data_IF_862517151802
#
_entry.id   IF_862517151802
#
_cell.length_a   1.000
_cell.length_b   1.000
_cell.length_c   1.000
_cell.angle_alpha   90.00
_cell.angle_beta   90.00
_cell.angle_gamma   90.00
#
_symmetry.space_group_name_H-M   'P 1'
#
loop_
_entity.id
_entity.type
_entity.pdbx_description
1 polymer ?
#
# COMPACT_ATOMS: atom_id res chain seq x y z
N UNK A 1 -26.51 -10.94 -7.03
CA UNK A 1 -26.07 -10.92 -6.21
C UNK A 1 -25.12 -10.77 -7.13
N UNK A 2 -23.67 -10.03 -7.17
CA UNK A 2 -22.33 -9.82 -7.91
C UNK A 2 -22.03 -10.92 -7.30
N UNK A 3 -21.32 -11.80 -8.13
CA UNK A 3 -20.44 -13.19 -8.33
C UNK A 3 -18.76 -12.66 -7.93
N UNK A 4 -18.77 -11.22 -8.28
CA UNK A 4 -17.71 -11.07 -7.22
C UNK A 4 -17.27 -9.85 -6.29
N UNK A 5 -18.82 -10.11 -5.46
CA UNK A 5 -18.23 -8.96 -4.25
C UNK A 5 -17.74 -9.15 -3.32
N UNK A 6 -16.41 -10.18 -3.36
CA UNK A 6 -15.53 -10.40 -2.88
C UNK A 6 -14.09 -9.54 -3.28
N UNK A 7 -14.52 -9.59 -4.28
CA UNK A 7 -13.63 -8.21 -5.37
C UNK A 7 -13.87 -7.07 -4.51
N UNK A 8 -12.86 -6.13 -3.81
CA UNK A 8 -12.64 -5.41 -3.58
C UNK A 8 -12.42 -4.70 -4.93
N UNK A 9 -12.66 -2.63 -5.08
CA UNK A 9 -12.90 -2.08 -6.35
C UNK A 9 -11.07 -2.15 -6.40
N UNK A 10 -10.40 -1.82 -5.49
CA UNK A 10 -9.04 -2.14 -5.36
C UNK A 10 -7.93 -3.02 -5.99
N UNK A 11 -8.87 -3.88 -5.90
CA UNK A 11 -8.21 -5.44 -6.87
C UNK A 11 -8.84 -5.62 -8.31
N UNK A 12 -9.24 -4.98 -8.33
CA UNK A 12 -9.95 -5.10 -9.94
C UNK A 12 -8.65 -4.88 -11.16
N UNK A 13 -8.38 -3.76 -10.50
CA UNK A 13 -6.71 -3.03 -11.70
C UNK A 13 -5.89 -4.35 -11.58
N UNK A 14 -5.28 -4.97 -10.50
CA UNK A 14 -4.55 -5.90 -10.08
C UNK A 14 -4.92 -7.29 -10.87
N UNK A 15 -6.09 -7.23 -10.92
CA UNK A 15 -6.83 -8.20 -11.79
C UNK A 15 -6.78 -8.52 -12.55
N UNK A 16 -7.30 -7.30 -13.78
CA UNK A 16 -7.47 -6.83 -15.08
C UNK A 16 -5.70 -7.19 -16.00
N UNK A 17 -4.64 -6.95 -15.06
CA UNK A 17 -3.70 -6.66 -15.66
C UNK A 17 -2.91 -8.46 -15.34
N UNK A 18 -3.50 -9.08 -14.71
CA UNK A 18 -2.77 -10.24 -14.77
C UNK A 18 -3.15 -11.57 -15.43
N UNK A 19 -4.70 -10.91 -15.57
CA UNK A 19 -5.65 -11.64 -16.76
C UNK A 19 -5.53 -11.47 -17.65
N UNK A 20 -4.89 -9.97 -18.88
CA UNK A 20 -4.66 -9.87 -20.05
C UNK A 20 -3.16 -10.01 -19.81
N UNK A 21 -2.01 -10.41 -19.00
CA UNK A 21 -0.93 -11.18 -19.01
C UNK A 21 -1.06 -12.37 -19.70
N UNK A 22 -2.27 -13.42 -18.65
CA UNK A 22 -2.43 -14.61 -18.71
C UNK A 22 -3.10 -14.81 -20.42
N UNK A 23 -4.00 -13.50 -21.32
CA UNK A 23 -4.62 -14.06 -22.04
C UNK A 23 -3.57 -13.53 -23.27
N UNK A 24 -2.26 -12.71 -23.22
CA UNK A 24 -1.15 -12.77 -24.04
C UNK A 24 -0.53 -13.64 -23.71
N UNK A 25 -0.46 -14.47 -23.01
CA UNK A 25 0.91 -15.74 -22.56
C UNK A 25 0.45 -16.37 -21.08
N UNK A 26 -0.13 -17.51 -21.69
CA UNK A 26 -0.53 -18.31 -19.86
C UNK A 26 0.72 -18.80 -19.38
N UNK A 27 1.91 -19.14 -19.79
CA UNK A 27 3.11 -19.24 -19.38
C UNK A 27 3.59 -18.25 -18.68
N UNK A 28 3.34 -16.66 -18.60
CA UNK A 28 3.58 -15.56 -18.84
C UNK A 28 3.39 -15.36 -16.87
N UNK A 29 2.77 -15.70 -16.40
CA UNK A 29 1.54 -15.69 -14.83
C UNK A 29 2.09 -16.98 -14.52
N UNK A 30 1.98 -16.63 -12.76
CA UNK A 30 2.62 -18.08 -11.64
C UNK A 30 1.33 -19.25 -12.09
N UNK A 31 2.27 -20.55 -11.77
CA UNK A 31 0.84 -21.67 -11.84
C UNK A 31 -0.50 -21.02 -11.54
N UNK A 32 -0.46 -21.03 -9.91
CA UNK A 32 -1.26 -20.63 -9.87
C UNK A 32 -2.67 -20.32 -9.68
N UNK A 33 -2.00 -18.59 -10.16
CA UNK A 33 -2.76 -17.95 -11.20
C UNK A 33 -3.26 -18.65 -12.82
N UNK A 34 -2.27 -19.05 -12.98
CA UNK A 34 -3.26 -19.82 -14.53
C UNK A 34 -3.78 -20.70 -14.25
N UNK A 35 -3.72 -21.34 -13.32
CA UNK A 35 -5.27 -22.24 -12.84
C UNK A 35 -6.41 -21.73 -12.33
N UNK A 36 -6.23 -20.50 -11.60
CA UNK A 36 -7.23 -19.58 -11.54
C UNK A 36 -8.12 -19.13 -13.00
N UNK A 37 -7.16 -18.50 -13.81
CA UNK A 37 -7.45 -18.25 -14.77
C UNK A 37 -7.96 -19.25 -15.87
N UNK A 38 -7.81 -20.04 -15.95
CA UNK A 38 -8.42 -21.53 -16.62
C UNK A 38 -9.73 -21.77 -15.98
N UNK A 39 -9.89 -21.73 -14.78
CA UNK A 39 -11.05 -22.20 -14.06
C UNK A 39 -12.51 -20.88 -14.40
N UNK A 40 -11.95 -19.79 -13.95
CA UNK A 40 -12.24 -18.59 -15.29
C UNK A 40 -12.68 -18.19 -15.99
N UNK A 41 -12.29 -18.95 -16.99
CA UNK A 41 -12.57 -19.29 -18.45
C UNK A 41 -13.33 -19.79 -18.52
N UNK A 42 -13.57 -21.10 -18.19
CA UNK A 42 -14.15 -22.37 -18.60
C UNK A 42 -15.46 -21.91 -17.40
N UNK A 43 -15.39 -21.43 -16.34
CA UNK A 43 -17.01 -21.24 -15.88
C UNK A 43 -17.98 -19.79 -16.52
N UNK A 44 -16.84 -18.71 -17.58
CA UNK A 44 -17.70 -18.47 -18.39
C UNK A 44 -18.08 -18.75 -19.65
N UNK A 45 -17.34 -20.21 -19.93
CA UNK A 45 -17.30 -20.72 -21.39
C UNK A 45 -19.08 -21.75 -21.12
N UNK A 46 -18.89 -21.90 -20.10
CA UNK A 46 -20.33 -23.37 -19.61
C UNK A 46 -21.33 -22.80 -18.45
N UNK A 47 -21.86 -21.68 -18.84
CA UNK A 47 -23.00 -21.84 -18.26
C UNK A 47 -24.16 -21.84 -19.25
N UNK A 48 -24.55 -23.33 -18.77
CA UNK A 48 -25.92 -24.14 -19.20
C UNK A 48 -25.77 -25.36 -19.65
N UNK A 49 -25.06 -26.19 -19.81
CA UNK A 49 -25.22 -27.91 -19.97
C UNK A 49 -24.69 -28.88 -18.88
N UNK A 50 -25.46 -29.55 -17.94
CA UNK A 50 -25.50 -30.65 -17.32
C UNK A 50 -24.20 -31.58 -17.49
N UNK A 51 -23.55 -31.88 -19.06
CA UNK A 51 -22.49 -32.54 -19.16
C UNK A 51 -20.94 -31.62 -18.70
N UNK A 52 -20.72 -30.58 -18.26
CA UNK A 52 -20.08 -30.09 -17.77
C UNK A 52 -19.76 -29.99 -16.45
N UNK A 53 -21.07 -30.08 -15.56
CA UNK A 53 -20.75 -30.38 -13.89
C UNK A 53 -20.36 -31.60 -14.23
N UNK A 54 -19.84 -32.58 -14.79
CA UNK A 54 -19.60 -33.93 -14.53
C UNK A 54 -17.70 -33.72 -14.87
N UNK A 55 -17.23 -32.92 -15.81
CA UNK A 55 -16.07 -32.74 -15.96
C UNK A 55 -15.50 -32.09 -15.18
N UNK A 56 -16.07 -30.98 -14.46
CA UNK A 56 -15.27 -30.33 -13.27
C UNK A 56 -14.69 -30.83 -12.13
N UNK A 57 -15.31 -31.90 -11.72
CA UNK A 57 -15.24 -32.51 -10.72
C UNK A 57 -14.01 -33.75 -11.16
N UNK A 58 -13.77 -34.34 -12.00
CA UNK A 58 -12.03 -35.31 -12.47
C UNK A 58 -11.15 -33.98 -12.73
N UNK A 59 -11.17 -32.73 -12.68
CA UNK A 59 -10.05 -31.83 -12.82
C UNK A 59 -10.03 -31.27 -11.69
N UNK A 60 -10.74 -31.19 -10.50
CA UNK A 60 -10.36 -30.68 -9.32
C UNK A 60 -10.00 -31.80 -8.63
N UNK A 61 -9.65 -32.88 -8.75
CA UNK A 61 -8.94 -33.80 -7.53
C UNK A 61 -7.75 -33.71 -7.64
N UNK A 62 -6.46 -33.29 -8.59
CA UNK A 62 -5.90 -33.03 -8.48
C UNK A 62 -4.77 -32.11 -8.31
N UNK A 63 -4.37 -31.81 -7.26
CA UNK A 63 -3.59 -30.45 -6.42
C UNK A 63 -3.79 -29.32 -5.97
N UNK A 64 -5.53 -29.61 -6.09
CA UNK A 64 -6.18 -28.32 -5.93
C UNK A 64 -6.51 -27.46 -4.74
N UNK A 65 -5.56 -28.11 -3.58
CA UNK A 65 -6.08 -27.84 -2.05
C UNK A 65 -4.49 -26.81 -1.95
N UNK A 66 -3.64 -26.91 -2.37
CA UNK A 66 -2.14 -26.24 -2.29
C UNK A 66 -2.63 -25.03 -2.81
N UNK A 67 -2.96 -25.24 -4.58
CA UNK A 67 -3.19 -23.71 -5.06
C UNK A 67 -3.88 -23.02 -4.83
N UNK A 68 -5.49 -23.32 -4.14
CA UNK A 68 -6.21 -22.70 -3.45
C UNK A 68 -5.29 -21.69 -2.19
N UNK A 69 -4.70 -22.46 -1.38
CA UNK A 69 -4.35 -22.04 -0.01
C UNK A 69 -3.12 -20.67 -0.31
N UNK A 70 -2.33 -21.00 -2.02
CA UNK A 70 -1.36 -20.21 -2.39
C UNK A 70 -2.18 -18.92 -2.71
N UNK A 71 -3.62 -19.16 -3.49
CA UNK A 71 -4.17 -18.01 -4.30
C UNK A 71 -4.89 -16.87 -2.61
N UNK A 72 -5.29 -18.00 -1.78
CA UNK A 72 -6.13 -17.13 -0.91
C UNK A 72 -5.10 -15.89 0.12
N UNK A 73 -3.61 -16.82 0.21
CA UNK A 73 -2.78 -16.29 0.90
C UNK A 73 -2.17 -14.60 -0.28
N UNK A 74 -2.02 -15.12 -1.36
CA UNK A 74 -2.15 -13.78 -2.43
C UNK A 74 -3.17 -12.78 -1.82
N UNK A 75 -4.35 -13.30 -1.73
CA UNK A 75 -5.29 -11.81 -1.20
C UNK A 75 -5.47 -11.65 0.04
N UNK A 76 -4.74 -12.26 0.71
CA UNK A 76 -4.46 -12.11 2.23
C UNK A 76 -3.44 -10.94 2.36
N UNK A 77 -1.88 -10.71 1.51
CA UNK A 77 -1.54 -10.01 1.20
C UNK A 77 -1.90 -8.75 0.62
N UNK A 78 -3.01 -8.65 -0.31
CA UNK A 78 -3.40 -8.10 -0.89
C UNK A 78 -4.13 -7.02 0.09
N UNK A 79 -5.06 -7.85 1.03
CA UNK A 79 -5.55 -6.96 2.42
C UNK A 79 -5.08 -6.55 3.23
N UNK A 80 -3.73 -6.95 3.70
CA UNK A 80 -2.44 -6.07 4.39
C UNK A 80 -2.00 -4.83 3.63
N UNK A 81 -1.49 -5.22 2.51
CA UNK A 81 -1.19 -3.61 1.43
C UNK A 81 -1.97 -2.56 1.74
N UNK A 82 -3.94 -3.24 1.75
CA UNK A 82 -4.77 -2.70 2.30
C UNK A 82 -4.95 -1.70 3.28
N UNK A 83 -4.49 -2.60 4.14
CA UNK A 83 -4.34 -2.24 5.73
C UNK A 83 -3.86 -0.98 5.90
N UNK A 84 -2.25 -0.94 5.15
CA UNK A 84 -1.17 -0.07 5.41
C UNK A 84 -1.69 0.64 4.72
N UNK A 85 -2.54 1.20 3.20
CA UNK A 85 -2.72 2.14 2.62
C UNK A 85 -3.62 3.21 3.99
N UNK A 86 -4.68 2.05 4.66
CA UNK A 86 -5.76 3.02 5.43
C UNK A 86 -5.17 3.20 6.72
N UNK A 87 -4.48 2.66 7.04
CA UNK A 87 -4.57 3.09 8.48
C UNK A 87 -2.92 2.80 9.20
N UNK A 88 -1.85 2.79 7.99
CA UNK A 88 -0.47 3.05 8.47
C UNK A 88 -0.07 4.23 8.67
N UNK A 89 -0.75 5.41 8.90
CA UNK A 89 -0.39 6.80 9.15
C UNK A 89 -0.66 6.77 10.70
N UNK A 90 -1.68 5.76 11.03
CA UNK A 90 -2.17 5.41 13.27
C UNK A 90 -0.55 5.17 13.57
N UNK A 91 0.22 4.65 12.98
CA UNK A 91 1.75 3.93 13.23
C UNK A 91 2.70 4.71 12.92
N UNK A 92 2.90 5.76 12.40
CA UNK A 92 3.88 6.43 12.31
C UNK A 92 4.50 7.64 13.31
N UNK A 93 5.88 7.24 13.32
CA UNK A 93 6.73 8.02 14.35
C UNK A 93 6.71 9.78 14.41
N UNK A 94 5.86 10.28 14.11
CA UNK A 94 5.81 11.64 13.71
C UNK A 94 6.46 13.15 14.82
N UNK A 95 5.99 12.55 16.23
CA UNK A 95 6.92 12.76 17.13
C UNK A 95 7.97 12.29 17.74
N UNK A 96 8.96 13.27 17.48
CA UNK A 96 10.29 12.72 17.87
C UNK A 96 10.76 12.93 19.48
N UNK A 97 9.76 13.44 20.18
CA UNK A 97 10.46 13.74 21.66
C UNK A 97 8.95 12.69 22.86
N UNK A 98 8.19 11.97 21.82
CA UNK A 98 7.06 11.42 22.37
C UNK A 98 6.82 9.89 21.62
N UNK A 99 7.01 9.04 22.21
CA UNK A 99 6.23 7.59 21.47
C UNK A 99 4.57 7.97 21.71
N UNK A 100 4.00 7.73 20.42
CA UNK A 100 2.64 7.46 19.80
C UNK A 100 1.70 6.26 21.04
N UNK A 101 0.73 6.81 21.30
CA UNK A 101 -0.21 6.00 22.16
C UNK A 101 -0.74 5.40 20.73
N UNK A 102 -0.73 4.33 20.45
CA UNK A 102 -1.26 3.04 19.33
C UNK A 102 -2.76 2.69 19.96
N UNK A 103 -3.73 3.28 19.19
CA UNK A 103 -4.95 3.37 19.39
C UNK A 103 -6.03 2.36 18.49
N UNK A 104 -4.94 2.02 17.55
CA UNK A 104 -5.69 1.51 16.38
C UNK A 104 -5.75 0.31 16.06
N UNK A 105 -6.71 -0.55 15.11
CA UNK A 105 -6.56 -1.93 14.74
C UNK A 105 -5.28 -2.16 14.31
N UNK A 106 -4.65 -3.09 15.09
CA UNK A 106 -3.12 -3.79 14.65
C UNK A 106 -3.42 -3.92 13.21
N UNK A 107 -2.30 -4.19 12.35
CA UNK A 107 -1.41 -4.27 11.17
C UNK A 107 -0.50 -5.17 11.62
N UNK A 108 -1.30 -6.43 12.27
CA UNK A 108 -0.32 -7.98 12.62
C UNK A 108 -0.58 -8.60 11.79
N UNK A 109 0.16 -9.47 11.14
CA UNK A 109 0.15 -10.81 9.83
C UNK A 109 -1.29 -11.34 10.37
N UNK A 110 -1.57 -11.86 11.49
CA UNK A 110 -2.60 -12.42 12.42
C UNK A 110 -4.21 -11.78 11.71
N UNK A 111 -4.08 -10.44 11.90
CA UNK A 111 -5.34 -10.07 11.14
C UNK A 111 -5.66 -10.17 10.05
N UNK A 112 -4.96 -10.47 8.99
CA UNK A 112 -4.78 -10.75 7.70
C UNK A 112 -5.07 -11.90 7.04
N UNK A 113 -4.93 -12.96 8.06
CA UNK A 113 -5.05 -14.83 7.29
C UNK A 113 -3.54 -14.76 7.38
N UNK A 114 -2.71 -14.03 7.50
CA UNK A 114 -0.86 -14.54 7.53
C UNK A 114 -0.41 -14.84 9.00
N UNK A 115 0.98 -15.59 8.36
CA UNK A 115 1.94 -15.79 9.84
C UNK A 115 2.73 -15.56 9.27
N UNK A 116 3.61 -15.62 10.82
CA UNK A 116 5.48 -15.56 10.46
C UNK A 116 6.22 -16.48 9.97
N UNK A 117 5.09 -17.83 9.38
CA UNK A 117 5.81 -18.98 8.73
C UNK A 117 5.58 -18.39 7.41
N UNK A 118 4.65 -17.14 6.95
CA UNK A 118 4.43 -16.92 5.46
C UNK A 118 5.46 -15.86 5.09
N UNK A 119 6.38 -15.57 6.15
CA UNK A 119 7.19 -14.30 5.38
C UNK A 119 8.46 -14.53 4.54
N UNK A 120 9.10 -15.69 4.42
CA UNK A 120 9.59 -16.20 3.42
C UNK A 120 9.10 -16.62 2.25
N UNK A 121 7.55 -16.86 2.13
CA UNK A 121 7.31 -17.13 0.96
C UNK A 121 6.60 -15.85 -0.08
N UNK A 122 7.34 -15.81 -1.16
CA UNK A 122 7.59 -14.71 -2.30
C UNK A 122 6.03 -14.76 -2.91
N UNK A 123 5.40 -13.36 -3.11
CA UNK A 123 4.34 -13.55 -3.18
C UNK A 123 4.31 -12.33 -4.33
N UNK A 124 3.39 -12.49 -5.85
CA UNK A 124 3.08 -11.65 -6.82
C UNK A 124 2.56 -9.82 -6.13
N UNK A 125 1.56 -10.56 -5.21
CA UNK A 125 0.77 -8.91 -4.22
C UNK A 125 2.16 -7.79 -4.40
N UNK A 126 3.16 -8.38 -4.09
CA UNK A 126 3.94 -7.08 -4.38
C UNK A 126 4.09 -5.90 -5.72
N UNK A 127 3.58 -6.41 -6.87
CA UNK A 127 3.57 -5.46 -7.87
C UNK A 127 2.54 -4.35 -7.59
N UNK A 128 1.61 -4.72 -6.68
CA UNK A 128 0.64 -3.45 -6.22
C UNK A 128 1.30 -2.74 -5.25
N UNK A 129 2.90 -2.44 -5.59
CA UNK A 129 3.91 -1.75 -4.68
C UNK A 129 4.62 -1.31 -5.15
N UNK A 130 4.62 -1.70 -6.60
CA UNK A 130 5.89 -1.16 -7.70
C UNK A 130 6.71 -1.79 -7.47
N UNK A 131 7.06 -3.18 -6.38
CA UNK A 131 8.08 -4.09 -6.24
C UNK A 131 8.11 -5.69 -7.69
N UNK A 132 8.81 -6.01 -7.68
CA UNK A 132 8.89 -7.50 -8.35
C UNK A 132 8.25 -8.23 -7.61
N UNK A 133 7.92 -9.94 -7.55
CA UNK A 133 7.87 -10.75 -6.81
C UNK A 133 8.60 -10.64 -6.05
N UNK A 134 8.36 -10.64 -4.68
CA UNK A 134 9.62 -10.55 -3.25
C UNK A 134 8.67 -11.46 -2.35
N UNK A 135 9.11 -11.30 -1.07
CA UNK A 135 9.24 -12.33 0.19
C UNK A 135 8.28 -11.57 0.68
N UNK A 136 7.01 -11.90 1.55
CA UNK A 136 6.34 -11.11 2.56
C UNK A 136 7.27 -10.09 3.45
N UNK A 137 8.00 -10.30 3.74
CA UNK A 137 9.44 -9.39 4.73
C UNK A 137 9.56 -8.40 4.10
N UNK A 138 10.09 -8.72 2.80
CA UNK A 138 10.16 -7.67 2.35
C UNK A 138 8.87 -6.87 1.64
N UNK A 139 8.06 -7.31 1.34
CA UNK A 139 6.63 -6.28 1.07
C UNK A 139 6.62 -5.99 3.08
N UNK A 140 6.50 -6.19 3.40
CA UNK A 140 6.05 -5.61 4.78
C UNK A 140 7.18 -4.05 5.27
N UNK A 141 8.46 -4.49 5.00
CA UNK A 141 9.27 -4.00 5.24
C UNK A 141 9.11 -2.53 4.56
N UNK A 142 8.88 -3.33 3.21
CA UNK A 142 8.41 -1.92 2.57
C UNK A 142 7.28 -0.90 2.71
N UNK A 143 5.97 -1.47 3.15
CA UNK A 143 5.22 -0.95 3.75
C UNK A 143 5.07 -0.17 4.97
N UNK A 144 6.12 -0.78 5.81
CA UNK A 144 6.22 -0.08 6.63
C UNK A 144 7.40 0.94 6.58
N UNK A 145 7.73 1.31 5.48
CA UNK A 145 9.00 2.63 5.11
C UNK A 145 8.51 3.11 4.78
N UNK A 146 7.41 2.87 3.84
CA UNK A 146 6.30 3.94 3.41
C UNK A 146 5.18 4.79 4.24
N UNK A 147 4.88 3.97 5.04
CA UNK A 147 3.55 4.44 5.67
C UNK A 147 3.58 4.37 7.15
N UNK A 148 4.49 3.71 7.84
CA UNK A 148 4.83 3.89 9.66
C UNK A 148 6.19 4.49 9.99
N UNK A 149 6.59 5.49 8.93
CA UNK A 149 7.86 6.52 9.40
C UNK A 149 7.78 7.33 9.87
N UNK A 150 8.26 8.69 9.86
CA UNK A 150 8.25 10.23 10.27
C UNK A 150 7.26 10.79 9.44
N UNK A 151 6.31 10.48 8.67
CA UNK A 151 5.64 11.17 7.74
C UNK A 151 4.02 10.31 7.50
N UNK A 152 3.54 10.54 8.22
CA UNK A 152 1.99 10.13 7.80
C UNK A 152 0.93 10.59 6.41
N UNK A 153 0.59 9.56 5.60
CA UNK A 153 -0.16 10.30 4.55
C UNK A 153 -1.71 9.48 4.44
N UNK A 154 -2.53 10.26 4.21
CA UNK A 154 -3.72 10.14 4.22
C UNK A 154 -4.53 10.25 3.26
N UNK A 155 -4.66 9.39 2.23
CA UNK A 155 -5.35 9.60 0.92
C UNK A 155 -6.40 8.78 0.66
N UNK A 156 -6.65 7.99 0.94
CA UNK A 156 -7.90 6.91 0.52
C UNK A 156 -8.92 7.23 0.28
N UNK A 157 -9.46 8.93 0.97
CA UNK A 157 -10.29 9.22 0.95
C UNK A 157 -10.62 9.72 -0.67
N UNK A 158 -9.96 10.13 -1.54
CA UNK A 158 -9.85 10.78 -2.56
C UNK A 158 -10.45 9.66 -3.74
N UNK A 159 -11.40 10.39 -4.38
CA UNK A 159 -12.42 9.71 -4.69
C UNK A 159 -11.95 9.35 -6.21
N UNK A 160 -11.11 10.44 -6.99
CA UNK A 160 -10.51 10.45 -8.53
C UNK A 160 -9.47 9.49 -9.20
N UNK A 161 -9.61 8.35 -9.50
CA UNK A 161 -9.17 7.24 -9.61
C UNK A 161 -7.50 7.43 -10.12
N UNK A 162 -7.19 8.40 -11.08
CA UNK A 162 -5.96 8.93 -11.30
C UNK A 162 -5.27 10.04 -10.58
N UNK A 163 -6.18 10.60 -9.49
CA UNK A 163 -4.97 11.25 -8.49
C UNK A 163 -4.81 9.84 -7.22
N UNK A 164 -5.82 9.34 -7.09
CA UNK A 164 -5.62 8.28 -6.61
C UNK A 164 -3.96 6.83 -6.56
N UNK A 165 -4.23 6.73 -8.08
CA UNK A 165 -2.64 6.01 -8.50
C UNK A 165 -1.43 6.89 -8.29
N UNK A 166 -2.02 8.37 -9.04
CA UNK A 166 -0.48 8.81 -8.42
C UNK A 166 0.14 9.18 -7.73
N UNK A 167 -0.76 9.11 -6.55
CA UNK A 167 -0.46 9.34 -5.11
C UNK A 167 0.53 8.14 -4.83
N UNK A 168 -0.41 6.69 -4.90
CA UNK A 168 0.53 5.48 -4.67
C UNK A 168 1.67 5.55 -5.09
N UNK A 169 1.81 5.38 -6.27
CA UNK A 169 3.07 5.14 -7.08
C UNK A 169 4.02 6.18 -6.85
N UNK A 170 3.71 7.46 -6.51
CA UNK A 170 4.35 8.55 -5.77
C UNK A 170 5.30 8.23 -4.66
N UNK A 171 4.39 7.57 -3.55
CA UNK A 171 4.85 7.26 -2.09
C UNK A 171 5.71 5.71 -2.58
N UNK A 172 5.68 5.07 -3.50
CA UNK A 172 6.20 3.59 -3.25
C UNK A 172 7.44 3.53 -3.78
N UNK A 173 7.75 4.91 -4.46
CA UNK A 173 9.04 5.16 -5.68
C UNK A 173 10.06 5.23 -4.62
N UNK A 174 10.23 5.53 -3.38
CA UNK A 174 11.73 6.38 -2.73
C UNK A 174 10.53 5.62 -1.64
N UNK A 175 10.22 4.52 -1.14
CA UNK A 175 9.81 4.21 0.47
C UNK A 175 9.45 5.59 0.99
N UNK A 176 8.48 6.35 0.50
CA UNK A 176 7.61 7.57 0.72
C UNK A 176 9.50 8.72 1.61
N UNK A 177 10.54 8.70 1.03
CA UNK A 177 11.72 9.23 1.62
C UNK A 177 12.20 10.44 0.97
N UNK A 178 12.14 11.37 1.51
CA UNK A 178 12.56 12.94 0.67
C UNK A 178 14.40 12.69 0.19
N UNK A 179 14.69 12.13 -1.22
CA UNK A 179 16.33 12.08 -1.16
C UNK A 179 16.88 13.45 -1.62
N UNK A 180 16.87 14.37 -0.61
CA UNK A 180 17.36 15.95 -0.77
C UNK A 180 18.77 15.55 -0.65
N UNK A 181 19.22 16.81 -1.65
CA UNK A 181 20.36 16.71 -1.75
C UNK A 181 20.86 17.90 -0.06
N UNK A 182 22.61 17.85 -0.16
CA UNK A 182 23.21 18.31 1.38
C UNK A 182 22.35 19.94 0.91
N UNK A 183 22.53 20.40 -0.09
CA UNK A 183 22.31 21.87 -0.41
C UNK A 183 20.69 22.52 0.01
N UNK A 184 20.00 21.62 -0.82
CA UNK A 184 18.41 21.39 -0.61
C UNK A 184 18.12 21.48 1.24
N UNK A 185 18.85 20.48 2.27
CA UNK A 185 18.70 20.41 3.44
C UNK A 185 18.75 21.66 4.43
N UNK A 186 20.36 22.12 3.93
CA UNK A 186 20.58 23.35 4.43
C UNK A 186 19.76 24.50 4.11
N UNK A 187 19.10 24.48 2.61
CA UNK A 187 18.53 25.58 2.61
C UNK A 187 17.01 25.31 3.27
N UNK A 188 16.52 24.30 3.68
CA UNK A 188 15.09 24.16 4.44
C UNK A 188 16.15 24.62 5.69
N UNK A 189 16.73 24.04 6.49
CA UNK A 189 17.40 24.48 7.64
C UNK A 189 17.47 26.15 7.52
N UNK A 190 18.00 26.85 6.93
CA UNK A 190 18.30 28.25 6.54
C UNK A 190 16.69 29.17 6.66
N UNK A 191 16.16 28.81 6.05
CA UNK A 191 14.16 28.75 6.15
C UNK A 191 13.72 29.19 7.22
N UNK A 192 13.52 27.80 7.89
CA UNK A 192 13.14 27.49 9.30
C UNK A 192 14.03 28.38 10.61
N UNK A 193 14.90 28.76 10.19
CA UNK A 193 15.77 29.28 11.28
C UNK A 193 15.66 30.67 11.02
N UNK A 194 15.35 31.39 9.98
CA UNK A 194 15.17 32.78 9.32
C UNK A 194 13.54 32.80 10.03
N UNK A 195 12.64 31.66 10.00
CA UNK A 195 11.18 32.28 10.36
C UNK A 195 11.25 32.23 11.87
N UNK A 196 11.97 31.48 12.79
CA UNK A 196 11.95 31.01 13.91
C UNK A 196 12.98 32.38 14.56
N UNK A 197 13.84 33.28 14.11
CA UNK A 197 14.72 34.38 14.29
C UNK A 197 13.65 35.56 13.89
N UNK A 198 12.91 35.47 13.08
CA UNK A 198 11.90 36.89 12.83
C UNK A 198 11.05 36.80 13.78
N UNK A 199 10.12 35.64 14.49
CA UNK A 199 9.35 35.18 15.01
C UNK A 199 9.77 36.20 16.81
N UNK A 200 11.21 35.32 17.32
CA UNK A 200 12.20 36.09 18.33
C UNK A 200 12.04 36.93 18.37
N UNK A 201 12.69 37.91 17.85
CA UNK A 201 12.51 39.76 17.50
C UNK A 201 11.70 39.91 17.06
N UNK A 202 10.32 39.33 16.89
CA UNK A 202 8.99 40.31 17.05
C UNK A 202 8.47 40.04 18.73
N UNK A 203 8.65 39.08 19.11
CA UNK A 203 8.42 38.52 20.75
C UNK A 203 9.33 39.93 21.60
N UNK A 204 10.45 40.12 21.08
CA UNK A 204 11.45 41.00 22.15
C UNK A 204 10.78 42.56 21.57
N UNK A 205 10.81 42.87 20.38
CA UNK A 205 10.90 44.13 20.31
C UNK A 205 9.55 44.88 20.39
N UNK A 206 8.20 44.15 20.18
CA UNK A 206 6.63 44.42 20.00
C UNK A 206 5.93 43.38 21.31
N UNK A 207 6.36 43.55 22.59
CA UNK A 207 5.88 42.82 23.89
C UNK A 207 4.18 43.47 23.67
N UNK A 208 3.60 42.56 23.66
CA UNK A 208 2.47 42.48 23.56
C UNK A 208 1.15 42.68 22.39
N UNK A 209 1.76 42.78 21.70
CA UNK A 209 1.30 42.52 20.22
C UNK A 209 0.89 41.19 20.33
N UNK A 210 -1.00 41.29 19.62
CA UNK A 210 -1.21 39.62 18.57
C UNK A 210 0.20 39.55 17.74
N UNK A 211 0.67 37.89 17.94
CA UNK A 211 1.46 37.52 16.42
C UNK A 211 1.01 35.85 16.88
N UNK A 212 0.86 35.41 15.89
CA UNK A 212 0.89 33.61 15.52
C UNK A 212 2.54 33.51 15.63
N UNK A 213 2.48 32.12 16.49
CA UNK A 213 3.02 31.55 15.98
C UNK A 213 3.27 29.83 15.11
N UNK A 214 4.45 29.46 14.12
CA UNK A 214 4.11 28.92 13.40
C UNK A 214 4.79 27.05 13.99
N UNK A 215 4.58 27.14 15.48
CA UNK A 215 5.29 26.06 16.41
C UNK A 215 4.22 24.94 15.97
N UNK A 216 4.75 23.94 15.48
CA UNK A 216 4.22 22.39 15.15
C UNK A 216 3.30 22.70 13.67
N UNK A 217 3.86 23.52 12.85
CA UNK A 217 3.28 23.73 11.46
C UNK A 217 4.51 24.46 10.57
N UNK A 218 6.01 24.16 11.26
CA UNK A 218 7.22 24.59 10.35
C UNK A 218 7.18 23.75 9.45
N UNK A 219 7.13 23.09 8.89
CA UNK A 219 7.26 22.34 7.47
C UNK A 219 5.95 23.58 6.16
N UNK A 220 4.81 23.98 6.76
CA UNK A 220 4.47 24.73 5.93
C UNK A 220 5.80 25.79 5.27
N UNK A 221 6.57 26.31 6.17
CA UNK A 221 7.90 27.25 5.53
C UNK A 221 8.08 26.64 3.87
N UNK A 222 8.85 25.51 4.32
CA UNK A 222 10.00 24.63 2.91
C UNK A 222 8.94 24.04 2.17
N UNK A 223 7.40 24.22 2.34
CA UNK A 223 6.74 23.26 1.55
C UNK A 223 6.25 24.91 1.10
N UNK A 224 6.07 25.92 1.04
CA UNK A 224 5.70 26.95 0.20
C UNK A 224 7.40 27.72 -0.31
N UNK A 225 8.25 27.23 0.59
CA UNK A 225 9.28 27.80 -0.72
C UNK A 225 9.78 26.35 -1.59
N UNK A 226 8.93 25.84 -2.02
CA UNK A 226 9.58 24.62 -2.85
C UNK A 226 9.10 24.62 -4.33
#
# INVERSE_FOLDING_TARGET
>A
MDRFSFLNAAHTAFFADLYEQYLQNPDSVEPSWRSFFQGFDFAQAGYGSEEFAAQVVQVASGDSGEISEKMQKEFNVLKLIEGYRTRGHLFTKTNPVRDRRLHGPSLALENFGLSQADLNTVFDAAKMVNMKPCTLAEIVKHLENVYCQSIGVEYMYIREPHKLEWIKNRLDINDNLPNFSADKKKHILKKLNEAVSFENFLHTKYVGQKRFSLEGCEAVIPALDA
#
